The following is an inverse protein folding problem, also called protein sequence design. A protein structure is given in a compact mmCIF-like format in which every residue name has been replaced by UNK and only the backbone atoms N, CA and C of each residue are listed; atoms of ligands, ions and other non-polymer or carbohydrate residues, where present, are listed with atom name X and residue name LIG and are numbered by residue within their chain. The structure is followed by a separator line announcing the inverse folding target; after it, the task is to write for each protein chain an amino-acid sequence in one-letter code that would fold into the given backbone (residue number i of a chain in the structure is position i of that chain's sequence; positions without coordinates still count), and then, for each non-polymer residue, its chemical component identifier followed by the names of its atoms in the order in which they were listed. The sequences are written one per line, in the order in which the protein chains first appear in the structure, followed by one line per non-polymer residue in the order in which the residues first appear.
data_IF_102568883098
#
_entry.id   IF_102568883098
#
_cell.length_a   1.000
_cell.length_b   1.000
_cell.length_c   1.000
_cell.angle_alpha   90.00
_cell.angle_beta   90.00
_cell.angle_gamma   90.00
#
_symmetry.space_group_name_H-M   'P 1'
#
loop_
_entity.id
_entity.type
_entity.pdbx_description
1 polymer ?
#
# COMPACT_ATOMS: atom_id res chain seq x y z
N UNK A 1 -12.45 -18.14 12.41
CA UNK A 1 -13.06 -17.31 13.58
C UNK A 1 -11.78 -16.26 12.67
N UNK A 2 -12.45 -14.73 12.99
CA UNK A 2 -11.61 -13.68 12.86
C UNK A 2 -11.74 -13.54 14.36
N UNK A 3 -10.80 -12.28 14.11
CA UNK A 3 -10.05 -11.77 15.36
C UNK A 3 -10.53 -10.19 15.12
N UNK A 4 -10.77 -10.23 16.14
CA UNK A 4 -11.11 -8.60 16.23
C UNK A 4 -10.34 -7.79 16.58
N UNK A 5 -9.82 -6.62 15.65
CA UNK A 5 -9.07 -5.82 16.32
C UNK A 5 -9.39 -4.86 17.06
N UNK A 6 -8.93 -4.27 17.75
CA UNK A 6 -9.69 -3.31 18.88
C UNK A 6 -9.75 -1.84 18.06
N UNK A 7 -10.90 -1.35 18.17
CA UNK A 7 -11.57 -0.26 16.95
C UNK A 7 -10.70 0.93 17.50
N UNK A 8 -10.40 0.97 18.89
CA UNK A 8 -9.64 2.14 19.43
C UNK A 8 -8.34 2.72 18.83
N UNK A 9 -7.90 1.31 18.58
CA UNK A 9 -6.36 1.88 18.35
C UNK A 9 -6.20 1.99 17.04
N UNK A 10 -5.09 2.51 16.71
CA UNK A 10 -5.08 3.22 15.27
C UNK A 10 -3.94 2.06 14.93
N UNK A 11 -4.09 1.40 14.97
CA UNK A 11 -3.31 0.46 13.94
C UNK A 11 -4.00 -0.81 13.14
N UNK A 12 -5.32 0.29 12.70
CA UNK A 12 -6.31 -0.35 11.62
C UNK A 12 -5.33 -0.97 10.79
N UNK A 13 -5.99 -2.11 10.32
CA UNK A 13 -5.84 -2.42 8.72
C UNK A 13 -6.05 -1.48 7.70
N UNK A 14 -5.00 -1.23 6.60
CA UNK A 14 -5.78 -0.39 5.81
C UNK A 14 -5.20 -1.72 4.22
N UNK A 15 -6.15 -0.74 3.70
CA UNK A 15 -6.47 -1.44 1.85
C UNK A 15 -5.48 -1.15 0.47
N UNK A 16 -4.23 -2.05 -0.11
CA UNK A 16 -3.59 -1.34 -1.09
C UNK A 16 -4.56 -1.87 -2.03
N UNK A 17 -4.52 -1.08 -3.49
CA UNK A 17 -5.06 -2.36 -4.74
C UNK A 17 -3.96 -1.44 -5.41
N UNK A 18 -3.32 -2.70 -5.73
CA UNK A 18 -2.46 -2.36 -6.84
C UNK A 18 -2.41 -3.01 -8.34
N UNK A 19 -2.33 -1.79 -9.28
CA UNK A 19 -2.42 -2.51 -9.99
C UNK A 19 -1.68 -2.34 -11.17
N UNK A 20 -0.82 -3.27 -12.27
CA UNK A 20 0.22 -3.21 -12.76
C UNK A 20 -0.14 -3.78 -14.16
N UNK A 21 1.10 -2.49 -14.87
CA UNK A 21 0.72 -2.64 -16.52
C UNK A 21 2.10 -3.76 -16.68
N UNK A 22 1.60 -4.29 -17.87
CA UNK A 22 3.17 -5.52 -18.09
C UNK A 22 3.85 -4.78 -18.58
N UNK A 23 5.44 -5.21 -18.75
CA UNK A 23 6.37 -4.28 -18.88
C UNK A 23 7.02 -5.64 -19.67
N UNK A 24 7.46 -5.62 -21.19
CA UNK A 24 8.22 -6.61 -21.53
C UNK A 24 10.21 -6.43 -21.04
N UNK A 25 10.93 -7.39 -20.35
CA UNK A 25 11.75 -6.98 -20.39
C UNK A 25 12.21 -6.01 -18.93
N UNK A 26 11.33 -6.14 -18.31
CA UNK A 26 11.52 -5.37 -16.73
C UNK A 26 12.67 -5.64 -16.13
N UNK A 27 13.55 -6.83 -16.13
CA UNK A 27 14.11 -6.58 -14.68
C UNK A 27 13.63 -7.12 -13.62
N UNK A 28 12.46 -7.37 -13.04
CA UNK A 28 11.78 -7.10 -11.92
C UNK A 28 10.85 -5.62 -11.57
N UNK A 29 11.19 -4.87 -12.86
CA UNK A 29 10.65 -3.58 -12.24
C UNK A 29 9.16 -3.71 -13.07
N UNK A 30 8.46 -2.85 -12.28
CA UNK A 30 7.23 -2.95 -13.24
C UNK A 30 6.74 -1.43 -13.30
N UNK A 31 5.82 -1.26 -13.91
CA UNK A 31 5.09 0.17 -13.90
C UNK A 31 3.71 -0.24 -13.30
N UNK A 32 3.11 0.62 -12.45
CA UNK A 32 1.69 0.76 -11.83
C UNK A 32 1.25 1.39 -10.83
N UNK A 33 0.17 1.01 -10.42
CA UNK A 33 -0.65 2.62 -9.22
C UNK A 33 -1.21 1.62 -8.44
N UNK A 34 -0.79 2.19 -7.06
CA UNK A 34 -1.45 1.90 -6.26
C UNK A 34 -2.48 2.51 -5.73
N UNK A 35 -4.10 2.13 -5.01
CA UNK A 35 -4.68 3.06 -4.29
C UNK A 35 -4.69 2.76 -3.16
N UNK A 36 -4.97 4.05 -1.79
CA UNK A 36 -5.03 3.53 -1.15
C UNK A 36 -6.94 3.58 -0.40
N UNK A 37 -7.17 2.65 -0.37
CA UNK A 37 -8.58 2.57 -0.41
C UNK A 37 -9.24 3.58 0.14
N UNK A 38 -8.66 3.59 1.70
CA UNK A 38 -9.57 4.26 2.88
C UNK A 38 -9.27 6.16 2.09
N UNK A 39 -8.65 5.89 1.37
CA UNK A 39 -8.54 7.74 1.13
C UNK A 39 -8.57 7.74 -0.02
N UNK A 40 -8.64 7.02 -1.39
CA UNK A 40 -8.90 7.12 -2.71
C UNK A 40 -7.48 7.53 -3.26
N UNK A 41 -6.15 8.16 -2.34
CA UNK A 41 -5.12 8.57 -2.94
C UNK A 41 -4.45 7.68 -3.89
N UNK A 42 -3.77 7.89 -5.36
CA UNK A 42 -3.40 7.09 -5.72
C UNK A 42 -1.91 7.16 -6.26
N UNK A 43 -1.04 6.30 -6.30
CA UNK A 43 0.28 6.66 -6.10
C UNK A 43 1.17 5.55 -7.12
N UNK A 44 1.70 6.63 -7.96
CA UNK A 44 2.49 5.22 -9.34
C UNK A 44 4.06 5.18 -8.76
N UNK A 45 3.71 3.58 -9.09
CA UNK A 45 5.24 3.21 -8.48
C UNK A 45 5.47 2.11 -9.72
N UNK A 46 7.35 2.22 -9.48
CA UNK A 46 7.80 1.42 -10.58
C UNK A 46 8.28 0.20 -10.16
N UNK A 47 8.54 -0.10 -8.74
CA UNK A 47 9.48 -0.97 -8.25
C UNK A 47 9.07 -1.61 -7.05
N UNK A 48 9.11 -2.55 -6.20
CA UNK A 48 9.35 -3.03 -5.36
C UNK A 48 9.25 -1.87 -3.84
N UNK A 49 10.35 -1.38 -4.14
CA UNK A 49 10.47 -0.38 -3.43
C UNK A 49 10.27 0.58 -2.77
N UNK A 50 9.70 1.23 -4.06
CA UNK A 50 8.31 2.04 -4.13
C UNK A 50 7.28 2.32 -3.65
N UNK A 51 6.49 0.27 -3.92
CA UNK A 51 5.54 0.19 -2.82
C UNK A 51 5.75 -0.64 -1.52
N UNK A 52 7.17 -0.78 -1.08
CA UNK A 52 7.52 -0.70 0.48
C UNK A 52 7.28 0.82 1.05
N UNK A 53 7.70 1.82 0.50
CA UNK A 53 7.95 2.92 0.73
C UNK A 53 6.41 2.99 1.47
N UNK A 54 5.49 2.96 0.18
CA UNK A 54 4.08 3.71 0.32
C UNK A 54 3.54 2.95 1.85
N UNK A 55 3.84 1.44 2.03
CA UNK A 55 3.43 0.69 2.78
C UNK A 55 4.03 1.40 4.06
N UNK A 56 4.75 1.90 4.33
CA UNK A 56 5.61 2.40 5.66
C UNK A 56 4.98 3.95 6.00
N UNK A 57 5.03 4.32 4.68
CA UNK A 57 4.57 5.64 5.11
C UNK A 57 2.73 5.87 5.58
N UNK A 58 2.05 4.84 4.72
CA UNK A 58 0.23 4.68 5.15
C UNK A 58 0.45 4.21 6.62
N UNK A 59 1.65 3.39 7.05
CA UNK A 59 2.08 2.43 8.32
C UNK A 59 1.97 3.74 9.11
N UNK A 60 2.93 4.56 9.28
CA UNK A 60 2.97 5.21 10.09
C UNK A 60 1.89 6.64 10.47
N UNK A 61 1.61 6.75 9.47
CA UNK A 61 0.35 7.45 9.48
C UNK A 61 -0.71 6.79 10.23
N UNK A 62 -0.64 5.77 10.53
CA UNK A 62 -2.06 5.32 11.21
C UNK A 62 -1.51 4.71 12.42
N UNK A 63 -0.53 5.00 12.84
CA UNK A 63 0.00 4.42 14.20
C UNK A 63 0.12 5.35 14.75
N UNK A 64 -0.03 5.48 15.91
CA UNK A 64 0.02 6.16 16.88
C UNK A 64 1.18 6.05 17.51
N UNK A 65 2.09 7.27 17.75
CA UNK A 65 3.60 6.90 18.89
C UNK A 65 2.76 7.83 19.71
#
# INVERSE_FOLDING_TARGET
MHRNLPPERSNRPFTLLLRVLPRQGSNGRFVGQVEVVETGETVAISDVADLTELVERESRARWPL
#
